data_IF_363894707125
#
_entry.id   IF_363894707125
#
_cell.length_a   1.000
_cell.length_b   1.000
_cell.length_c   1.000
_cell.angle_alpha   90.00
_cell.angle_beta   90.00
_cell.angle_gamma   90.00
#
_symmetry.space_group_name_H-M   'P 1'
#
loop_
_entity.id
_entity.type
_entity.pdbx_description
1 polymer ?
#
# COMPACT_ATOMS: atom_id res chain seq x y z
N UNK A 1 -39.70 38.42 18.20
CA UNK A 1 -39.85 37.09 17.36
C UNK A 1 -40.18 37.66 16.06
N UNK A 2 -40.59 38.19 15.23
CA UNK A 2 -40.28 38.68 13.60
C UNK A 2 -38.85 39.52 13.19
N UNK A 3 -38.61 40.31 14.09
CA UNK A 3 -36.98 41.03 13.80
C UNK A 3 -36.13 40.09 13.69
N UNK A 4 -36.34 38.86 14.92
CA UNK A 4 -35.15 37.59 14.95
C UNK A 4 -35.64 36.50 13.52
N UNK A 5 -37.00 36.39 13.40
CA UNK A 5 -37.37 35.74 12.01
C UNK A 5 -36.64 36.49 10.78
N UNK A 6 -37.06 37.34 10.32
CA UNK A 6 -36.85 38.24 9.19
C UNK A 6 -34.69 38.44 9.00
N UNK A 7 -34.12 38.71 10.37
CA UNK A 7 -32.49 38.23 10.03
C UNK A 7 -31.92 37.09 9.55
N UNK A 8 -32.90 35.91 10.24
CA UNK A 8 -32.54 34.44 10.12
C UNK A 8 -32.95 34.40 8.37
N UNK A 9 -33.75 34.79 8.01
CA UNK A 9 -34.21 34.30 6.93
C UNK A 9 -33.06 35.05 5.96
N UNK A 10 -32.68 36.13 6.42
CA UNK A 10 -31.89 37.11 5.40
C UNK A 10 -30.63 36.81 5.32
N UNK A 11 -30.44 36.20 6.19
CA UNK A 11 -29.01 35.66 6.64
C UNK A 11 -28.97 33.54 6.13
N UNK A 12 -30.15 33.06 5.67
CA UNK A 12 -30.26 31.69 5.32
C UNK A 12 -30.33 31.66 3.58
N UNK A 13 -30.63 32.93 3.45
CA UNK A 13 -31.04 32.90 2.06
C UNK A 13 -29.73 33.59 1.28
N UNK A 14 -29.28 34.47 2.14
CA UNK A 14 -27.46 34.91 1.15
C UNK A 14 -26.85 33.72 1.66
N UNK A 15 -26.61 32.81 2.50
CA UNK A 15 -25.81 31.66 3.12
C UNK A 15 -26.97 30.57 2.29
N UNK A 16 -27.73 30.68 1.17
CA UNK A 16 -28.26 29.39 0.75
C UNK A 16 -28.59 27.91 1.48
N UNK A 17 -28.97 27.95 2.85
CA UNK A 17 -28.82 27.01 4.16
C UNK A 17 -30.15 26.40 3.56
N UNK A 18 -30.79 25.41 2.60
CA UNK A 18 -32.04 25.58 2.75
C UNK A 18 -32.59 24.58 3.84
N UNK A 19 -32.03 23.98 4.62
CA UNK A 19 -32.65 23.25 5.89
C UNK A 19 -32.63 24.21 7.13
N UNK A 20 -31.74 25.34 7.17
CA UNK A 20 -32.34 26.12 7.97
C UNK A 20 -33.34 27.20 7.81
N UNK A 21 -33.76 27.39 6.63
CA UNK A 21 -34.99 27.86 5.79
C UNK A 21 -35.83 27.01 5.85
N UNK A 22 -35.91 26.08 5.84
CA UNK A 22 -37.29 24.66 6.12
C UNK A 22 -37.94 25.43 7.85
N UNK A 23 -36.35 24.71 8.38
CA UNK A 23 -37.03 25.15 9.58
C UNK A 23 -38.32 26.44 10.60
N UNK A 24 -37.01 27.48 9.74
CA UNK A 24 -37.37 28.93 9.82
C UNK A 24 -39.42 29.21 9.30
N UNK A 25 -39.58 28.62 8.18
CA UNK A 25 -40.40 28.16 7.55
C UNK A 25 -41.61 26.97 8.30
N UNK A 26 -41.23 26.14 9.13
CA UNK A 26 -42.00 25.39 9.86
C UNK A 26 -42.24 26.37 11.53
N UNK A 27 -41.32 27.74 11.74
CA UNK A 27 -41.75 28.35 13.00
C UNK A 27 -43.04 28.79 12.91
N UNK A 28 -42.65 29.50 11.23
CA UNK A 28 -43.85 30.32 11.10
C UNK A 28 -45.02 30.00 10.87
N UNK A 29 -45.28 28.72 9.84
CA UNK A 29 -46.65 27.40 10.04
C UNK A 29 -47.17 27.90 11.20
N UNK A 30 -45.90 27.44 12.53
CA UNK A 30 -46.91 27.02 14.22
C UNK A 30 -47.59 28.14 14.45
N UNK A 31 -46.87 29.67 14.09
CA UNK A 31 -47.18 30.55 14.84
C UNK A 31 -48.50 31.07 13.88
N UNK A 32 -48.70 31.25 12.60
CA UNK A 32 -49.93 31.57 11.62
C UNK A 32 -51.03 30.54 12.46
N UNK A 33 -50.73 29.31 12.20
CA UNK A 33 -51.86 28.02 12.74
C UNK A 33 -52.83 28.54 14.44
N UNK A 34 -51.49 28.99 14.93
CA UNK A 34 -51.92 29.17 16.60
C UNK A 34 -53.04 30.85 16.11
N UNK A 35 -52.24 31.58 15.78
CA UNK A 35 -53.17 32.43 15.50
C UNK A 35 -54.58 32.82 14.40
N UNK A 36 -54.48 31.51 13.62
CA UNK A 36 -55.64 31.30 13.00
C UNK A 36 -55.55 32.34 11.59
N UNK A 37 -54.34 32.19 11.31
CA UNK A 37 -54.43 33.27 9.79
C UNK A 37 -54.27 32.32 8.63
N UNK A 38 -55.70 32.12 8.60
CA UNK A 38 -55.23 30.86 7.14
C UNK A 38 -54.64 31.00 5.61
N UNK A 39 -54.10 32.68 5.79
CA UNK A 39 -54.30 33.18 4.29
C UNK A 39 -52.28 32.56 4.43
N UNK A 40 -51.80 32.93 5.25
CA UNK A 40 -50.21 33.15 5.90
C UNK A 40 -50.15 31.79 6.00
N UNK A 41 -50.53 31.01 6.44
CA UNK A 41 -50.81 29.54 6.85
C UNK A 41 -50.63 28.83 5.87
N UNK A 42 -51.32 28.81 4.46
CA UNK A 42 -51.26 27.91 3.52
C UNK A 42 -50.22 28.61 2.90
N UNK A 43 -49.46 29.74 2.41
CA UNK A 43 -48.53 30.61 1.99
C UNK A 43 -47.58 29.65 2.39
N UNK A 44 -46.88 29.67 3.45
CA UNK A 44 -45.96 29.16 4.36
C UNK A 44 -46.04 27.51 3.90
N UNK A 45 -46.78 26.78 4.12
CA UNK A 45 -47.04 25.30 3.30
C UNK A 45 -46.75 25.27 2.27
N UNK A 46 -46.86 26.08 1.58
CA UNK A 46 -46.90 25.51 0.25
C UNK A 46 -45.16 26.15 0.24
N UNK A 47 -44.19 27.11 0.37
CA UNK A 47 -43.01 27.21 0.62
C UNK A 47 -42.44 25.95 1.47
N UNK A 48 -42.74 25.40 2.82
CA UNK A 48 -42.35 24.35 3.44
C UNK A 48 -41.80 22.72 2.35
N UNK A 49 -42.81 22.88 1.54
CA UNK A 49 -43.01 21.71 0.67
C UNK A 49 -42.07 21.97 -0.60
N UNK A 50 -42.32 22.64 -1.18
CA UNK A 50 -40.82 23.66 -2.37
C UNK A 50 -39.36 23.48 -2.16
N UNK A 51 -39.43 23.72 -0.27
CA UNK A 51 -37.73 23.92 -0.08
C UNK A 51 -37.51 22.40 0.77
N UNK A 52 -38.88 21.49 1.14
CA UNK A 52 -38.22 19.65 0.99
C UNK A 52 -38.12 18.85 0.08
N UNK A 53 -38.58 19.16 -1.11
CA UNK A 53 -38.93 18.87 -2.12
C UNK A 53 -37.18 19.12 -2.93
N UNK A 54 -36.80 20.55 -2.63
CA UNK A 54 -34.90 21.14 -3.30
C UNK A 54 -34.56 19.96 -2.07
N UNK A 55 -34.70 20.11 -1.06
CA UNK A 55 -33.25 19.17 0.43
C UNK A 55 -33.72 17.53 -0.71
N UNK A 56 -34.79 17.10 -0.91
CA UNK A 56 -34.37 15.49 -1.52
C UNK A 56 -34.11 15.24 -2.70
N UNK A 57 -34.39 16.21 -3.30
CA UNK A 57 -33.38 15.93 -4.58
C UNK A 57 -32.24 16.17 -4.80
N UNK A 58 -31.68 17.38 -3.89
CA UNK A 58 -30.14 17.17 -3.28
C UNK A 58 -29.55 16.15 -2.37
N UNK A 59 -30.34 15.85 -1.55
CA UNK A 59 -30.01 14.15 -1.23
C UNK A 59 -29.66 13.22 -1.92
N UNK A 60 -30.63 12.89 -3.01
CA UNK A 60 -30.75 11.79 -4.05
C UNK A 60 -29.59 12.32 -5.05
N UNK A 61 -29.11 13.45 -5.13
CA UNK A 61 -28.30 13.52 -6.22
C UNK A 61 -26.83 13.26 -5.08
N UNK A 62 -26.62 13.84 -3.91
CA UNK A 62 -25.17 13.65 -3.06
C UNK A 62 -25.23 11.86 -2.69
N UNK A 63 -26.48 11.17 -2.40
CA UNK A 63 -26.36 9.42 -2.52
C UNK A 63 -25.68 8.97 -3.90
N UNK A 64 -25.97 9.67 -4.92
CA UNK A 64 -26.06 8.74 -5.93
C UNK A 64 -24.57 9.14 -6.36
N UNK A 65 -24.03 10.27 -6.42
CA UNK A 65 -22.55 10.41 -6.07
C UNK A 65 -21.48 9.72 -4.93
N UNK A 66 -21.67 9.79 -4.14
CA UNK A 66 -21.11 9.11 -3.27
C UNK A 66 -21.41 7.35 -3.10
N UNK A 67 -22.11 6.80 -4.02
CA UNK A 67 -22.36 5.31 -4.69
C UNK A 67 -21.23 4.97 -5.52
N UNK A 68 -21.13 6.11 -6.45
CA UNK A 68 -20.36 6.60 -7.75
C UNK A 68 -19.15 6.10 -7.18
N UNK A 69 -18.51 7.21 -6.24
CA UNK A 69 -17.39 7.42 -6.29
C UNK A 69 -16.79 5.72 -5.21
N UNK A 70 -17.39 5.68 -4.54
CA UNK A 70 -17.32 4.80 -3.63
C UNK A 70 -16.99 3.25 -4.74
N UNK A 71 -18.34 2.82 -5.56
CA UNK A 71 -18.14 1.84 -6.62
C UNK A 71 -16.48 2.14 -7.71
N UNK A 72 -16.26 3.45 -7.74
CA UNK A 72 -14.87 3.63 -8.98
C UNK A 72 -13.64 3.43 -8.00
N UNK A 73 -13.47 3.64 -6.52
CA UNK A 73 -12.45 3.39 -5.11
C UNK A 73 -12.31 1.66 -5.47
N UNK A 74 -13.38 1.32 -5.17
CA UNK A 74 -13.64 -0.51 -5.20
C UNK A 74 -12.73 -0.82 -6.47
N UNK A 75 -13.18 -0.75 -7.65
CA UNK A 75 -12.72 -0.52 -9.08
C UNK A 75 -11.27 -0.40 -9.55
N UNK A 76 -10.93 0.42 -8.13
CA UNK A 76 -9.32 1.10 -8.71
C UNK A 76 -8.43 0.14 -7.29
N UNK A 77 -9.11 -0.11 -6.57
CA UNK A 77 -8.38 -1.03 -5.23
C UNK A 77 -7.98 -2.68 -5.69
N UNK A 78 -9.59 -3.02 -6.55
CA UNK A 78 -9.08 -4.61 -7.30
C UNK A 78 -8.44 -4.29 -8.03
N UNK A 79 -8.33 -3.58 -8.73
CA UNK A 79 -7.06 -3.56 -9.89
C UNK A 79 -5.78 -3.57 -9.77
N UNK A 80 -5.64 -2.79 -8.27
CA UNK A 80 -4.29 -2.48 -7.87
C UNK A 80 -3.75 -3.96 -7.13
N UNK A 81 -4.84 -4.86 -6.58
CA UNK A 81 -4.81 -5.97 -5.83
C UNK A 81 -4.13 -7.06 -7.25
N UNK A 82 -5.47 -6.85 -8.33
CA UNK A 82 -4.59 -7.78 -9.25
C UNK A 82 -3.05 -7.88 -9.42
N UNK A 83 -2.72 -6.47 -10.12
CA UNK A 83 -1.83 -6.16 -11.04
C UNK A 83 -0.32 -6.53 -9.55
N UNK A 84 -0.77 -6.55 -8.37
CA UNK A 84 0.26 -6.72 -7.36
C UNK A 84 0.24 -8.32 -7.03
N UNK A 85 -0.27 -8.84 -7.33
CA UNK A 85 -0.56 -10.64 -7.48
C UNK A 85 -0.09 -11.12 -8.71
N UNK A 86 -0.18 -9.84 -9.78
CA UNK A 86 0.18 -10.50 -11.31
C UNK A 86 1.96 -10.39 -11.22
N UNK A 87 2.09 -9.06 -10.22
CA UNK A 87 3.83 -9.02 -10.65
C UNK A 87 4.45 -9.98 -9.48
N UNK A 88 3.75 -10.22 -8.40
CA UNK A 88 4.64 -11.23 -7.54
C UNK A 88 4.31 -12.96 -8.15
N UNK A 89 3.34 -13.42 -9.22
CA UNK A 89 3.33 -14.11 -9.63
C UNK A 89 4.59 -14.42 -11.12
N UNK A 90 5.44 -12.92 -11.41
CA UNK A 90 6.16 -12.95 -12.43
C UNK A 90 7.54 -12.88 -11.75
N UNK A 91 7.37 -12.18 -10.46
CA UNK A 91 8.87 -12.26 -9.78
C UNK A 91 9.14 -14.23 -9.28
N UNK A 92 8.00 -14.91 -8.42
CA UNK A 92 8.21 -16.05 -8.41
C UNK A 92 8.73 -16.88 -9.59
N UNK A 93 8.34 -16.44 -10.91
CA UNK A 93 8.99 -17.19 -12.33
C UNK A 93 10.18 -16.78 -12.73
N UNK A 94 10.40 -15.74 -12.05
CA UNK A 94 12.24 -15.22 -12.39
C UNK A 94 12.60 -15.93 -11.00
N UNK A 95 13.92 -17.26 -11.17
CA UNK A 95 14.72 -17.44 -10.54
C UNK A 95 16.00 -16.54 -10.50
N UNK A 96 15.91 -15.15 -10.66
CA UNK A 96 17.29 -14.82 -10.67
C UNK A 96 16.86 -13.11 -10.01
N UNK A 97 18.13 -12.57 -9.41
CA UNK A 97 17.56 -11.36 -8.53
C UNK A 97 18.15 -10.02 -10.22
N UNK A 98 16.90 -9.45 -10.21
CA UNK A 98 17.54 -8.43 -11.64
C UNK A 98 18.33 -7.51 -11.38
N UNK A 99 19.03 -6.94 -10.48
CA UNK A 99 20.01 -6.13 -10.17
C UNK A 99 21.47 -7.26 -10.27
N UNK A 100 21.37 -8.09 -9.40
CA UNK A 100 22.95 -9.29 -9.38
C UNK A 100 23.18 -10.38 -10.09
N UNK A 101 21.57 -10.59 -10.99
CA UNK A 101 21.41 -11.60 -11.53
C UNK A 101 22.30 -12.80 -11.16
N UNK A 102 22.29 -12.96 -9.62
CA UNK A 102 21.94 -14.05 -8.90
C UNK A 102 21.23 -14.91 -8.32
N UNK A 103 20.77 -16.44 -8.04
CA UNK A 103 19.44 -16.25 -7.50
C UNK A 103 18.88 -15.00 -6.74
N UNK A 104 17.49 -15.03 -6.74
CA UNK A 104 16.63 -14.67 -6.15
C UNK A 104 16.24 -15.70 -4.78
N UNK A 105 15.75 -14.70 -4.15
CA UNK A 105 14.83 -15.67 -2.59
C UNK A 105 14.12 -16.63 -3.10
N UNK A 106 13.23 -16.70 -4.60
CA UNK A 106 12.57 -18.14 -4.51
C UNK A 106 13.20 -19.08 -4.65
N UNK A 107 14.19 -18.66 -5.87
CA UNK A 107 15.09 -20.28 -6.34
C UNK A 107 16.41 -20.03 -4.86
N UNK A 108 16.55 -19.81 -4.25
CA UNK A 108 17.20 -20.23 -2.76
C UNK A 108 16.38 -20.91 -1.90
N UNK A 109 14.90 -20.74 -2.12
CA UNK A 109 14.16 -21.26 -0.94
C UNK A 109 13.95 -22.77 -1.78
N UNK A 110 13.92 -22.90 -3.16
CA UNK A 110 13.68 -24.06 -3.84
C UNK A 110 14.81 -24.73 -3.94
N UNK A 111 16.14 -23.91 -4.02
CA UNK A 111 17.66 -24.86 -3.72
C UNK A 111 17.88 -25.37 -2.33
N UNK A 112 17.57 -24.86 -1.41
CA UNK A 112 17.70 -24.98 -0.40
C UNK A 112 16.67 -26.11 0.66
N UNK A 113 15.87 -26.18 0.15
CA UNK A 113 14.69 -27.33 0.32
C UNK A 113 15.48 -28.75 -0.51
N UNK A 114 15.76 -28.69 -1.54
CA UNK A 114 16.22 -29.56 -2.19
C UNK A 114 17.20 -30.24 -2.31
N UNK A 115 18.65 -29.25 -1.43
CA UNK A 115 19.50 -29.66 -1.17
C UNK A 115 20.01 -30.26 0.07
N UNK A 116 18.71 -29.77 1.01
CA UNK A 116 18.73 -30.35 2.43
C UNK A 116 18.28 -31.55 2.20
N UNK A 117 17.35 -32.33 1.80
CA UNK A 117 17.17 -33.82 1.26
C UNK A 117 17.96 -34.45 1.16
N UNK A 118 18.69 -33.75 0.08
CA UNK A 118 19.60 -34.28 -0.98
C UNK A 118 21.22 -34.81 0.26
N UNK A 119 21.83 -33.63 1.29
CA UNK A 119 22.52 -33.86 2.50
C UNK A 119 21.90 -35.11 3.38
N UNK A 120 20.80 -35.14 3.46
CA UNK A 120 20.25 -35.96 4.56
C UNK A 120 20.02 -37.47 4.07
N UNK A 121 19.60 -37.82 2.72
CA UNK A 121 19.60 -38.82 2.24
C UNK A 121 21.74 -39.31 1.96
N UNK A 122 22.05 -38.66 1.74
CA UNK A 122 23.81 -38.87 1.47
C UNK A 122 24.72 -39.00 2.63
N UNK A 123 24.63 -38.41 3.64
CA UNK A 123 24.71 -38.32 5.18
C UNK A 123 25.88 -36.91 5.11
N UNK A 124 25.65 -36.03 3.87
CA UNK A 124 26.53 -35.19 3.57
C UNK A 124 26.28 -33.81 4.21
N UNK A 125 27.71 -33.14 4.70
CA UNK A 125 27.28 -31.71 5.74
C UNK A 125 26.73 -31.06 4.51
N UNK A 126 25.74 -29.94 4.77
CA UNK A 126 25.59 -28.39 4.08
C UNK A 126 25.94 -27.63 5.54
N UNK A 127 26.46 -26.28 4.51
CA UNK A 127 26.40 -25.37 5.56
C UNK A 127 26.22 -23.98 4.75
N UNK A 128 25.47 -22.96 5.84
CA UNK A 128 24.45 -21.87 5.30
C UNK A 128 25.75 -20.89 5.86
N UNK A 129 25.85 -19.23 4.96
CA UNK A 129 26.55 -18.32 5.27
C UNK A 129 25.79 -17.34 5.18
N UNK A 130 25.04 -16.11 6.22
CA UNK A 130 24.50 -15.12 5.64
C UNK A 130 25.39 -13.90 5.69
N UNK A 131 25.42 -13.41 4.55
CA UNK A 131 26.32 -11.93 4.51
C UNK A 131 25.12 -10.56 4.33
N UNK A 132 25.76 -9.85 4.96
CA UNK A 132 25.22 -8.41 5.26
C UNK A 132 25.68 -7.63 5.10
N UNK A 133 25.42 -5.92 4.74
CA UNK A 133 26.41 -5.12 4.54
C UNK A 133 26.29 -4.09 5.52
N UNK A 134 27.17 -3.92 6.18
CA UNK A 134 27.29 -2.58 7.58
C UNK A 134 27.21 -1.59 7.33
N UNK A 135 25.96 -0.92 8.03
CA UNK A 135 25.73 0.78 7.66
C UNK A 135 25.25 1.03 5.84
N UNK A 136 24.61 0.12 5.85
CA UNK A 136 24.14 0.09 4.14
C UNK A 136 23.09 0.81 4.13
N UNK A 137 22.36 1.48 4.76
CA UNK A 137 21.47 2.74 5.09
C UNK A 137 22.00 3.76 5.11
N UNK A 138 22.92 4.20 6.09
CA UNK A 138 23.48 4.94 6.16
C UNK A 138 24.39 5.21 4.98
N UNK A 139 25.25 4.65 4.34
CA UNK A 139 26.06 4.69 3.02
C UNK A 139 24.91 5.35 1.56
N UNK A 140 23.61 4.61 1.60
CA UNK A 140 22.78 4.96 0.41
C UNK A 140 22.07 6.47 1.01
N UNK A 141 21.81 6.85 2.50
CA UNK A 141 21.50 8.22 2.91
C UNK A 141 22.73 8.92 2.66
N UNK A 142 23.54 8.55 2.53
CA UNK A 142 25.35 9.71 2.19
C UNK A 142 25.51 9.66 0.46
N UNK A 143 25.74 8.62 -0.11
CA UNK A 143 25.70 8.74 -1.13
C UNK A 143 24.82 8.37 -2.60
N UNK A 144 23.49 8.35 -1.89
CA UNK A 144 22.34 8.09 -2.67
C UNK A 144 22.32 6.33 -3.31
N UNK A 145 21.24 5.61 -3.91
CA UNK A 145 20.77 4.55 -4.25
C UNK A 145 21.33 3.94 -5.18
N UNK A 146 22.03 4.74 -5.84
CA UNK A 146 22.75 4.51 -7.30
C UNK A 146 24.27 3.92 -6.55
N UNK A 147 25.15 4.88 -5.49
CA UNK A 147 26.32 4.19 -5.08
C UNK A 147 25.99 2.99 -4.19
N UNK A 148 24.47 2.47 -3.92
CA UNK A 148 24.43 1.50 -3.05
C UNK A 148 24.03 0.49 -3.95
N UNK A 149 23.81 0.40 -4.75
CA UNK A 149 23.25 -0.37 -6.01
C UNK A 149 24.61 -1.06 -6.52
N UNK A 150 25.59 -0.01 -7.06
CA UNK A 150 26.78 -0.31 -7.06
C UNK A 150 28.09 -0.94 -6.17
N UNK A 151 27.31 -0.88 -4.90
CA UNK A 151 28.04 -1.60 -3.81
C UNK A 151 27.72 -3.09 -3.91
N UNK A 152 26.00 -3.28 -4.02
CA UNK A 152 25.79 -4.31 -4.16
C UNK A 152 26.22 -5.08 -5.46
N UNK A 153 26.25 -4.64 -6.91
CA UNK A 153 26.69 -5.29 -7.56
C UNK A 153 28.24 -5.79 -7.60
N UNK A 154 29.09 -4.73 -6.91
CA UNK A 154 30.55 -5.49 -6.34
C UNK A 154 30.34 -6.78 -5.84
N UNK A 155 29.53 -6.84 -4.61
CA UNK A 155 29.69 -7.97 -3.64
C UNK A 155 28.91 -9.42 -4.90
N UNK A 156 28.02 -8.89 -5.28
CA UNK A 156 27.29 -9.68 -6.18
C UNK A 156 28.39 -10.01 -7.18
N UNK A 157 29.67 -9.61 -7.46
CA UNK A 157 30.44 -10.16 -8.68
C UNK A 157 31.44 -10.48 -8.18
N UNK A 158 31.97 -10.57 -6.75
CA UNK A 158 33.00 -11.43 -5.76
C UNK A 158 31.74 -12.98 -5.55
N UNK A 159 30.51 -12.82 -5.36
CA UNK A 159 29.71 -14.03 -5.00
C UNK A 159 29.42 -14.93 -6.47
N UNK A 160 29.30 -14.44 -7.71
CA UNK A 160 29.28 -15.04 -9.19
C UNK A 160 30.80 -15.44 -8.95
N UNK A 161 32.17 -15.40 -8.95
CA UNK A 161 33.33 -16.46 -8.80
C UNK A 161 33.23 -17.67 -8.36
N UNK A 162 32.86 -17.51 -6.88
CA UNK A 162 33.21 -18.63 -6.24
C UNK A 162 32.09 -19.68 -6.15
N UNK A 163 30.66 -18.85 -7.18
CA UNK A 163 29.65 -19.72 -7.11
C UNK A 163 30.01 -21.20 -8.22
N UNK A 164 29.55 -22.37 -7.46
CA UNK A 164 29.72 -23.74 -8.27
C UNK A 164 29.22 -24.51 -7.98
N UNK A 165 29.12 -25.77 -8.58
CA UNK A 165 28.56 -26.90 -8.48
C UNK A 165 27.90 -27.34 -6.87
N UNK A 166 28.95 -27.00 -6.18
CA UNK A 166 28.53 -27.20 -4.35
C UNK A 166 28.85 -25.89 -3.51
N UNK A 167 28.43 -24.55 -4.43
CA UNK A 167 28.32 -23.45 -3.72
C UNK A 167 27.80 -23.26 -4.61
N UNK A 168 26.49 -22.57 -3.95
CA UNK A 168 25.27 -21.87 -4.59
C UNK A 168 24.95 -20.46 -3.85
N UNK A 169 24.72 -19.20 -4.31
CA UNK A 169 24.57 -18.07 -3.94
C UNK A 169 23.42 -17.40 -4.54
N UNK A 170 23.21 -16.54 -3.06
CA UNK A 170 21.96 -16.04 -3.61
C UNK A 170 21.74 -13.94 -3.15
N UNK A 171 21.06 -13.25 -3.80
CA UNK A 171 20.56 -12.48 -2.98
C UNK A 171 18.98 -12.36 -2.29
N UNK A 172 18.85 -12.78 -0.99
CA UNK A 172 18.09 -12.61 -0.27
C UNK A 172 17.24 -11.41 -0.46
N UNK A 173 17.74 -10.19 -0.31
CA UNK A 173 17.10 -8.94 -0.22
C UNK A 173 17.77 -7.48 -0.11
N UNK A 174 17.14 -6.83 -0.66
CA UNK A 174 18.35 -5.62 -0.07
C UNK A 174 19.74 -5.78 -0.24
N UNK A 175 20.57 -5.23 0.96
CA UNK A 175 21.51 -5.81 1.28
C UNK A 175 22.17 -7.16 1.46
N UNK A 176 21.32 -8.11 1.80
CA UNK A 176 21.56 -9.73 2.24
C UNK A 176 21.69 -10.35 1.34
N UNK A 177 22.84 -11.09 1.25
CA UNK A 177 23.04 -12.17 0.70
C UNK A 177 23.25 -13.63 1.22
N UNK A 178 23.34 -14.57 0.64
CA UNK A 178 22.87 -16.02 1.37
C UNK A 178 23.99 -17.00 0.25
N UNK A 179 24.34 -18.05 0.99
CA UNK A 179 25.48 -19.33 0.82
C UNK A 179 25.21 -20.13 0.86
N UNK A 180 24.92 -21.04 0.13
CA UNK A 180 24.83 -22.59 0.86
C UNK A 180 26.26 -23.26 0.17
N UNK A 181 26.65 -23.81 1.16
CA UNK A 181 27.75 -24.86 0.76
C UNK A 181 27.33 -26.23 0.89
N UNK A 182 27.44 -27.34 -0.08
CA UNK A 182 27.33 -28.56 0.17
C UNK A 182 28.14 -29.57 0.39
N UNK A 183 28.22 -30.47 0.99
CA UNK A 183 29.75 -31.64 1.11
C UNK A 183 31.20 -31.42 1.40
N UNK A 184 30.97 -29.52 1.97
CA UNK A 184 32.04 -29.66 2.36
C UNK A 184 32.82 -29.67 3.76
N UNK A 185 33.87 -29.50 4.67
CA UNK A 185 33.97 -29.67 6.05
C UNK A 185 34.26 -28.64 6.73
N UNK A 186 34.20 -28.25 7.57
CA UNK A 186 33.86 -27.01 8.40
C UNK A 186 34.80 -25.81 7.85
N UNK A 187 35.77 -26.66 7.97
CA UNK A 187 37.26 -25.84 7.88
C UNK A 187 37.65 -25.15 6.36
N UNK A 188 37.27 -26.13 5.62
CA UNK A 188 37.13 -25.55 4.13
C UNK A 188 35.92 -24.29 3.40
N UNK A 189 34.91 -24.60 4.32
CA UNK A 189 33.81 -23.71 4.58
C UNK A 189 34.42 -22.13 5.23
N UNK A 190 35.16 -22.24 6.18
CA UNK A 190 35.29 -20.93 6.59
C UNK A 190 36.55 -20.25 6.26
N UNK A 191 37.23 -21.14 5.51
CA UNK A 191 38.48 -20.79 4.70
C UNK A 191 37.78 -19.84 3.43
N UNK A 192 36.81 -20.37 3.08
CA UNK A 192 36.31 -19.45 1.47
C UNK A 192 35.68 -18.60 2.40
N UNK A 193 34.94 -18.49 3.17
CA UNK A 193 33.79 -17.60 3.74
C UNK A 193 35.10 -16.49 4.39
N UNK A 194 36.04 -16.65 4.85
CA UNK A 194 37.01 -15.72 4.82
C UNK A 194 37.83 -15.12 3.78
N UNK A 195 38.35 -16.03 2.94
CA UNK A 195 38.81 -14.99 1.46
C UNK A 195 37.36 -14.00 0.71
N UNK A 196 36.16 -14.70 1.02
CA UNK A 196 35.61 -13.84 0.10
C UNK A 196 35.36 -12.30 1.31
N UNK A 197 35.31 -12.32 2.49
CA UNK A 197 35.59 -11.11 3.64
C UNK A 197 36.34 -10.37 3.10
N UNK A 198 37.45 -11.25 2.76
CA UNK A 198 38.88 -10.30 2.47
C UNK A 198 39.01 -9.47 0.72
N UNK A 199 38.02 -10.40 -0.27
CA UNK A 199 37.46 -9.51 -1.46
C UNK A 199 36.73 -8.51 -1.66
N UNK A 200 35.98 -8.54 -0.75
CA UNK A 200 34.72 -7.57 -0.40
C UNK A 200 35.27 -6.26 0.14
#
# INVERSE_FOLDING_TARGET
>A
FWDIIHILEKMTKTAKIINLQRKIVSLKIKWYRKKHDNENYLKETGMYYELTEIMERENQYMIGNMLNVRSSLERANQRRLEAEAANERLLKKSETDPLTHLANRFRLNDYSAQTFERAVERGATLAMEILDIDYFKEYNDNYGHQAGDACILAIAGELAKIQQEDIFCARYGGDEFIIIYEGMTEEAVYDKARKLRENI
#
